data_IF_611212286645
#
_entry.id   IF_611212286645
#
_cell.length_a   1.000
_cell.length_b   1.000
_cell.length_c   1.000
_cell.angle_alpha   90.00
_cell.angle_beta   90.00
_cell.angle_gamma   90.00
#
_symmetry.space_group_name_H-M   'P 1'
#
loop_
_entity.id
_entity.type
_entity.pdbx_description
1 polymer ?
#
# COMPACT_ATOMS: atom_id res chain seq x y z
N UNK A 1 -8.24 -5.61 4.11
CA UNK A 1 -8.80 -3.84 3.47
C UNK A 1 -7.98 -2.85 3.28
N UNK A 2 -7.57 -1.59 3.12
CA UNK A 2 -7.11 -0.89 3.57
C UNK A 2 -7.58 0.42 3.78
N UNK A 3 -7.45 0.91 5.37
CA UNK A 3 -7.84 1.94 5.22
C UNK A 3 -6.78 3.21 6.44
N UNK A 4 -6.95 4.54 5.59
CA UNK A 4 -5.68 5.60 6.05
C UNK A 4 -6.43 5.94 7.44
N UNK A 5 -5.46 6.15 8.56
CA UNK A 5 -6.05 6.44 9.43
C UNK A 5 -5.14 7.89 9.74
N UNK A 6 -3.96 8.07 9.57
CA UNK A 6 -3.57 9.41 9.18
C UNK A 6 -2.52 9.65 8.45
N UNK A 7 -2.10 10.89 8.04
CA UNK A 7 -1.35 10.94 6.94
C UNK A 7 -0.17 10.00 6.87
N UNK A 8 0.41 9.73 6.28
CA UNK A 8 1.41 8.47 6.12
C UNK A 8 0.76 6.76 7.21
N UNK A 9 -0.48 7.29 8.44
CA UNK A 9 -0.25 5.50 8.68
C UNK A 9 -1.79 5.36 8.09
N UNK A 10 -1.27 3.79 7.51
CA UNK A 10 -2.31 2.79 7.17
C UNK A 10 -2.60 2.07 8.03
N UNK A 11 -3.65 1.33 8.00
CA UNK A 11 -4.47 0.18 8.66
C UNK A 11 -4.64 -0.78 7.87
N UNK A 12 -3.93 -2.10 7.78
CA UNK A 12 -4.47 -3.27 6.73
C UNK A 12 -5.31 -4.22 7.82
N UNK A 13 -5.93 -4.64 7.24
CA UNK A 13 -7.32 -5.93 8.00
C UNK A 13 -7.18 -6.98 6.94
N UNK A 14 -6.39 -8.31 6.74
CA UNK A 14 -6.36 -9.54 5.89
C UNK A 14 -7.76 -10.72 6.65
N UNK A 15 -9.05 -10.86 6.11
CA UNK A 15 -9.94 -11.38 6.51
C UNK A 15 -10.07 -12.55 5.62
N UNK A 16 -9.71 -13.78 5.93
CA UNK A 16 -9.33 -14.63 4.74
C UNK A 16 -11.35 -15.73 5.56
N UNK A 17 -12.09 -16.35 4.39
CA UNK A 17 -13.06 -16.59 4.41
C UNK A 17 -12.82 -18.62 3.25
N UNK A 18 -12.94 -19.51 4.23
CA UNK A 18 -12.57 -20.61 3.65
C UNK A 18 -14.23 -21.73 3.85
N UNK A 19 -14.16 -22.76 2.97
CA UNK A 19 -15.29 -23.51 2.26
C UNK A 19 -15.16 -24.55 4.41
N UNK A 20 -16.16 -24.82 4.86
CA UNK A 20 -16.26 -25.73 6.15
C UNK A 20 -15.56 -27.17 5.72
N UNK A 21 -15.91 -27.89 4.41
CA UNK A 21 -14.95 -28.96 4.20
C UNK A 21 -13.42 -28.75 4.11
N UNK A 22 -12.47 -27.97 4.51
CA UNK A 22 -11.88 -27.90 4.44
C UNK A 22 -10.89 -27.80 5.56
N UNK A 23 -9.85 -29.08 6.19
CA UNK A 23 -9.03 -29.00 6.96
C UNK A 23 -8.61 -27.30 7.99
N UNK A 24 -8.62 -27.00 9.17
CA UNK A 24 -9.07 -25.65 9.63
C UNK A 24 -7.24 -25.40 9.19
N UNK A 25 -5.95 -26.31 9.80
CA UNK A 25 -4.32 -25.73 8.99
C UNK A 25 -4.48 -25.57 7.74
N UNK A 26 -5.41 -25.90 6.79
CA UNK A 26 -5.05 -25.12 5.10
C UNK A 26 -4.98 -23.86 5.77
N UNK A 27 -6.64 -22.96 6.11
CA UNK A 27 -6.56 -21.66 6.06
C UNK A 27 -5.60 -20.74 7.17
N UNK A 28 -5.23 -21.93 8.18
CA UNK A 28 -4.04 -20.98 8.92
C UNK A 28 -2.51 -21.33 8.47
N UNK A 29 -2.36 -21.66 7.95
CA UNK A 29 -0.94 -22.25 6.66
C UNK A 29 -0.76 -20.72 5.86
N UNK A 30 -2.29 -20.64 5.26
CA UNK A 30 -2.12 -19.81 3.79
C UNK A 30 -2.21 -18.12 4.55
N UNK A 31 -3.27 -18.24 5.72
CA UNK A 31 -2.84 -16.72 6.66
C UNK A 31 -1.33 -16.17 7.53
N UNK A 32 -1.27 -17.17 7.60
CA UNK A 32 0.84 -17.56 8.21
C UNK A 32 1.31 -16.80 6.86
N UNK A 33 1.10 -17.26 5.52
CA UNK A 33 2.67 -16.96 4.76
C UNK A 33 1.91 -15.80 4.16
N UNK A 34 0.69 -15.22 3.92
CA UNK A 34 0.19 -14.31 3.57
C UNK A 34 0.82 -13.26 4.75
N UNK A 35 0.76 -13.32 5.80
CA UNK A 35 0.81 -12.80 6.81
C UNK A 35 3.16 -11.97 6.86
N UNK A 36 3.80 -13.21 6.55
CA UNK A 36 5.03 -12.91 6.04
C UNK A 36 5.18 -12.03 5.04
N UNK A 37 4.63 -12.65 4.26
CA UNK A 37 4.79 -11.96 2.56
C UNK A 37 4.73 -10.63 2.96
N UNK A 38 3.47 -9.92 3.70
CA UNK A 38 2.78 -8.45 3.36
C UNK A 38 3.94 -8.25 4.46
N UNK A 39 4.64 -8.41 5.76
CA UNK A 39 5.78 -8.17 6.93
C UNK A 39 6.77 -7.40 5.54
N UNK A 40 7.21 -8.09 4.41
CA UNK A 40 8.49 -8.10 3.60
C UNK A 40 7.93 -7.07 3.23
N UNK A 41 6.88 -6.65 2.45
CA UNK A 41 6.30 -5.73 1.70
C UNK A 41 6.04 -4.37 2.55
N UNK A 42 5.28 -4.15 3.84
CA UNK A 42 5.80 -3.68 4.90
C UNK A 42 7.25 -2.32 5.26
N UNK A 43 8.15 -3.66 5.57
CA UNK A 43 9.58 -2.89 5.67
C UNK A 43 9.92 -2.26 3.71
N UNK A 44 9.83 -2.65 2.81
CA UNK A 44 10.00 -1.67 1.50
C UNK A 44 9.14 -0.58 1.59
N UNK A 45 7.90 -0.64 2.03
CA UNK A 45 6.57 0.54 2.20
C UNK A 45 7.48 1.62 3.06
N UNK A 46 7.73 1.23 4.08
CA UNK A 46 7.88 2.08 5.30
C UNK A 46 9.19 2.56 5.11
N UNK A 47 10.05 2.73 3.85
CA UNK A 47 11.26 3.05 3.98
C UNK A 47 11.68 3.55 2.39
N UNK A 48 10.25 3.52 1.76
CA UNK A 48 9.96 3.86 0.13
C UNK A 48 9.68 5.69 0.28
N UNK A 49 10.20 6.43 -0.71
CA UNK A 49 9.22 7.86 -0.59
C UNK A 49 8.83 7.73 -1.94
N UNK A 50 6.94 8.27 -2.43
CA UNK A 50 6.48 8.83 -2.91
C UNK A 50 7.30 9.71 -4.40
N UNK A 51 7.73 9.17 -5.27
CA UNK A 51 8.20 9.66 -6.57
C UNK A 51 6.89 10.19 -7.19
N UNK A 52 6.74 11.22 -7.76
CA UNK A 52 5.98 12.22 -9.11
C UNK A 52 6.17 11.21 -10.17
N UNK A 53 7.22 11.36 -10.65
CA UNK A 53 7.79 10.79 -12.40
C UNK A 53 8.59 9.88 -12.02
N UNK A 54 8.43 8.64 -11.77
CA UNK A 54 9.44 7.55 -11.58
C UNK A 54 9.77 7.36 -13.19
N UNK A 55 11.18 7.20 -12.84
CA UNK A 55 12.10 6.66 -14.26
C UNK A 55 11.22 4.62 -14.51
N UNK A 56 10.30 4.77 -15.88
CA UNK A 56 10.07 3.10 -16.14
C UNK A 56 10.21 2.78 -17.61
N UNK A 57 10.53 1.67 -16.96
CA UNK A 57 10.92 0.88 -18.61
C UNK A 57 9.40 0.52 -19.10
N UNK A 58 9.58 0.07 -20.01
CA UNK A 58 8.12 -0.83 -20.85
C UNK A 58 7.36 -1.50 -20.14
N UNK A 59 8.00 -2.15 -19.27
CA UNK A 59 7.46 -3.22 -18.55
C UNK A 59 6.35 -2.40 -17.30
N UNK A 60 6.88 -1.60 -17.21
CA UNK A 60 6.31 -0.75 -16.29
C UNK A 60 5.18 0.53 -16.26
N UNK A 61 5.12 0.23 -17.40
CA UNK A 61 3.46 1.16 -18.11
C UNK A 61 2.44 1.23 -17.14
N UNK A 62 2.54 0.08 -16.57
CA UNK A 62 1.04 -0.37 -16.09
C UNK A 62 0.92 0.98 -14.52
N UNK A 63 2.18 0.96 -13.88
CA UNK A 63 2.30 2.04 -13.10
C UNK A 63 1.67 3.19 -13.27
N UNK A 64 1.76 4.11 -14.46
CA UNK A 64 1.32 5.25 -14.26
C UNK A 64 -0.12 5.26 -14.84
N UNK A 65 -0.40 3.89 -15.42
CA UNK A 65 -1.71 3.85 -15.74
C UNK A 65 -2.59 4.12 -14.47
N UNK A 66 -2.29 2.94 -13.39
CA UNK A 66 -3.05 2.67 -12.67
C UNK A 66 -3.19 3.98 -11.51
N UNK A 67 -1.82 4.97 -11.42
CA UNK A 67 -1.68 6.26 -10.61
C UNK A 67 -2.87 7.34 -11.29
N UNK A 68 -2.79 7.27 -12.97
CA UNK A 68 -3.89 8.24 -12.98
C UNK A 68 -5.37 7.46 -12.93
N UNK A 69 -5.71 6.37 -12.81
CA UNK A 69 -7.14 5.76 -12.95
C UNK A 69 -7.58 5.96 -11.22
N UNK A 70 -6.57 5.53 -10.01
CA UNK A 70 -6.70 5.94 -8.71
C UNK A 70 -7.00 7.27 -8.29
N UNK A 71 -6.45 8.38 -9.05
CA UNK A 71 -6.35 9.76 -9.15
C UNK A 71 -8.25 10.24 -8.90
N UNK A 72 -9.19 9.81 -9.46
CA UNK A 72 -10.43 9.72 -9.42
C UNK A 72 -11.12 9.70 -7.76
N UNK A 73 -10.27 9.14 -6.98
CA UNK A 73 -10.73 9.38 -5.75
C UNK A 73 -10.66 10.16 -5.06
N UNK A 74 -9.46 11.50 -5.34
CA UNK A 74 -9.16 12.50 -4.83
C UNK A 74 -10.06 13.70 -5.64
N UNK A 75 -10.49 14.64 -4.69
CA UNK A 75 -10.74 15.74 -4.86
C UNK A 75 -10.24 16.92 -4.56
N UNK A 76 -10.30 18.29 -4.73
CA UNK A 76 -9.63 19.40 -4.91
C UNK A 76 -10.33 19.78 -3.00
N UNK A 77 -10.95 18.68 -2.27
CA UNK A 77 -11.32 18.89 -1.08
C UNK A 77 -10.59 18.00 -0.36
N UNK A 78 -10.04 17.24 -0.61
CA UNK A 78 -9.45 15.46 -0.03
C UNK A 78 -8.32 16.23 0.94
N UNK A 79 -8.12 16.11 2.65
CA UNK A 79 -6.77 15.75 2.71
C UNK A 79 -5.55 16.03 2.25
N UNK A 80 -4.29 16.48 1.89
CA UNK A 80 -3.11 16.48 1.49
C UNK A 80 -2.08 16.95 2.76
N UNK A 81 -1.10 16.00 2.22
CA UNK A 81 -0.04 15.82 3.15
C UNK A 81 0.75 17.21 2.95
N UNK A 82 0.87 18.49 4.15
CA UNK A 82 1.53 19.15 3.97
C UNK A 82 3.12 18.79 4.36
N UNK A 83 3.94 18.63 3.61
CA UNK A 83 4.93 18.27 4.14
C UNK A 83 5.78 20.13 4.63
N UNK A 84 5.93 19.99 5.67
CA UNK A 84 6.59 21.14 6.00
C UNK A 84 8.45 20.56 5.29
N UNK A 85 8.72 21.46 4.38
CA UNK A 85 10.47 21.62 4.31
C UNK A 85 10.81 22.26 5.17
N UNK A 86 11.86 21.49 6.07
CA UNK A 86 12.46 21.98 6.78
C UNK A 86 13.81 22.61 6.35
N UNK A 87 14.17 23.90 6.16
CA UNK A 87 15.01 24.18 5.51
C UNK A 87 16.33 24.04 5.85
N UNK A 88 17.06 22.84 5.97
CA UNK A 88 18.31 22.74 6.20
C UNK A 88 19.46 23.35 5.61
N UNK A 89 19.42 25.10 6.02
CA UNK A 89 20.42 26.00 5.77
C UNK A 89 21.51 25.35 6.08
N UNK A 90 22.31 24.64 5.13
CA UNK A 90 23.81 24.44 4.86
C UNK A 90 24.78 26.09 4.92
#
# INVERSE_FOLDING_TARGET
CVTPVEPLLQRVSHTVYYQSNVPALVPKFFLTVESIQFERDIMIWNNKKYISQPLLVKEDAAIQKHRRWYGQFYSQNSPRLQLHRDSMDF
#
